data_IF_068716631240
#
_entry.id   IF_068716631240
#
_cell.length_a   1.000
_cell.length_b   1.000
_cell.length_c   1.000
_cell.angle_alpha   90.00
_cell.angle_beta   90.00
_cell.angle_gamma   90.00
#
_symmetry.space_group_name_H-M   'P 1'
#
loop_
_entity.id
_entity.type
_entity.pdbx_description
1 polymer ?
#
# COMPACT_ATOMS: atom_id res chain seq x y z
N UNK A 1 -14.90 -20.55 -17.70
CA UNK A 1 -14.02 -19.33 -17.93
C UNK A 1 -14.33 -18.47 -19.03
N UNK A 2 -14.98 -17.54 -19.29
CA UNK A 2 -14.69 -16.60 -20.32
C UNK A 2 -13.32 -17.06 -21.41
N UNK A 3 -13.69 -17.27 -22.83
CA UNK A 3 -12.55 -17.65 -23.98
C UNK A 3 -11.37 -16.55 -23.60
N UNK A 4 -10.43 -16.89 -23.09
CA UNK A 4 -9.23 -15.60 -22.60
C UNK A 4 -8.51 -15.54 -24.29
N UNK A 5 -9.13 -13.98 -24.82
CA UNK A 5 -8.60 -13.30 -26.01
C UNK A 5 -7.69 -13.57 -26.09
N UNK A 6 -6.22 -13.72 -26.28
CA UNK A 6 -4.94 -13.35 -26.30
C UNK A 6 -4.48 -12.19 -27.39
N UNK A 7 -5.47 -11.27 -26.60
CA UNK A 7 -4.64 -9.84 -27.61
C UNK A 7 -3.18 -9.87 -27.50
N UNK A 8 -2.26 -9.05 -28.10
CA UNK A 8 -0.73 -8.92 -28.45
C UNK A 8 -0.17 -8.57 -26.96
N UNK A 9 -1.18 -7.39 -26.86
CA UNK A 9 -1.06 -6.77 -25.57
C UNK A 9 -0.75 -7.85 -24.25
N UNK A 10 -1.80 -8.10 -24.02
CA UNK A 10 -2.23 -9.58 -23.44
C UNK A 10 -1.10 -10.02 -23.05
N UNK A 11 -0.90 -10.87 -24.39
CA UNK A 11 0.80 -11.19 -24.52
C UNK A 11 1.96 -11.35 -24.65
N UNK A 12 2.06 -9.76 -24.34
CA UNK A 12 3.20 -9.14 -23.64
C UNK A 12 3.81 -8.98 -22.50
N UNK A 13 2.15 -8.40 -21.81
CA UNK A 13 2.04 -8.63 -20.05
C UNK A 13 2.13 -9.48 -19.57
N UNK A 14 1.66 -10.73 -19.94
CA UNK A 14 2.05 -12.31 -19.33
C UNK A 14 2.84 -12.86 -19.74
N UNK A 15 3.75 -12.65 -20.75
CA UNK A 15 5.90 -12.74 -20.49
C UNK A 15 6.21 -12.12 -19.81
N UNK A 16 5.75 -10.58 -19.22
CA UNK A 16 6.35 -9.87 -18.34
C UNK A 16 6.10 -10.22 -17.27
N UNK A 17 4.72 -10.50 -17.11
CA UNK A 17 4.59 -10.84 -15.36
C UNK A 17 5.44 -12.60 -15.35
N UNK A 18 5.51 -13.67 -16.17
CA UNK A 18 6.45 -14.81 -16.19
C UNK A 18 7.47 -13.99 -15.53
N UNK A 19 8.20 -13.32 -16.26
CA UNK A 19 9.64 -13.22 -15.99
C UNK A 19 9.80 -12.73 -14.67
N UNK A 20 8.76 -11.50 -14.01
CA UNK A 20 8.64 -10.70 -13.12
C UNK A 20 8.37 -12.29 -11.86
N UNK A 21 7.50 -13.12 -12.38
CA UNK A 21 7.26 -14.34 -11.21
C UNK A 21 8.82 -15.02 -10.97
N UNK A 22 9.20 -15.63 -12.26
CA UNK A 22 10.51 -16.29 -12.40
C UNK A 22 11.70 -15.76 -11.48
N UNK A 23 11.85 -14.05 -11.43
CA UNK A 23 12.83 -13.97 -10.84
C UNK A 23 12.50 -13.63 -9.42
N UNK A 24 11.33 -13.34 -9.17
CA UNK A 24 10.80 -13.56 -7.54
C UNK A 24 11.30 -14.75 -6.83
N UNK A 25 10.70 -15.82 -7.76
CA UNK A 25 10.98 -17.53 -7.32
C UNK A 25 12.38 -17.22 -6.82
N UNK A 26 13.50 -16.76 -7.73
CA UNK A 26 14.81 -17.04 -7.88
C UNK A 26 15.29 -15.86 -6.94
N UNK A 27 14.48 -15.13 -6.67
CA UNK A 27 15.53 -14.28 -5.12
C UNK A 27 14.96 -14.32 -3.97
N UNK A 28 13.64 -15.36 -4.00
CA UNK A 28 13.27 -15.95 -3.00
C UNK A 28 14.30 -17.41 -2.40
N UNK A 29 14.53 -18.38 -3.30
CA UNK A 29 15.54 -19.47 -3.56
C UNK A 29 16.81 -19.06 -2.86
N UNK A 30 17.04 -17.90 -3.72
CA UNK A 30 18.47 -17.28 -3.64
C UNK A 30 18.71 -17.16 -1.53
N UNK A 31 17.27 -16.60 -0.95
CA UNK A 31 17.62 -16.16 0.34
C UNK A 31 17.42 -16.81 1.16
N UNK A 32 15.89 -18.27 0.87
CA UNK A 32 15.74 -19.15 1.92
C UNK A 32 16.05 -19.25 2.99
N UNK A 33 17.74 -19.42 3.07
CA UNK A 33 18.39 -19.98 4.68
C UNK A 33 18.73 -18.84 5.12
N UNK A 34 18.26 -17.23 4.66
CA UNK A 34 18.44 -16.86 5.52
C UNK A 34 17.11 -16.00 6.01
N UNK A 35 16.28 -16.40 5.54
CA UNK A 35 14.70 -15.64 5.91
C UNK A 35 14.15 -16.02 7.30
N UNK A 36 14.06 -17.31 7.60
CA UNK A 36 14.20 -17.92 9.29
C UNK A 36 14.90 -16.98 9.86
N UNK A 37 16.13 -16.86 10.16
CA UNK A 37 17.09 -15.86 10.60
C UNK A 37 16.32 -14.66 11.02
N UNK A 38 15.43 -14.12 9.48
CA UNK A 38 15.34 -12.57 9.45
C UNK A 38 14.04 -12.63 10.39
N UNK A 39 13.37 -13.54 10.18
CA UNK A 39 11.78 -13.93 10.75
C UNK A 39 11.67 -14.38 12.35
N UNK A 40 12.89 -15.15 12.86
CA UNK A 40 13.07 -15.04 14.29
C UNK A 40 13.64 -13.78 14.75
N UNK A 41 14.01 -12.78 14.92
CA UNK A 41 14.20 -11.55 14.70
C UNK A 41 15.71 -11.28 15.46
N UNK A 42 16.74 -11.81 14.46
CA UNK A 42 18.07 -11.98 14.80
C UNK A 42 19.10 -10.90 13.88
N UNK A 43 18.43 -10.35 12.96
CA UNK A 43 18.61 -9.28 11.86
C UNK A 43 18.19 -8.34 12.54
N UNK A 44 19.58 -7.31 13.16
CA UNK A 44 19.64 -5.82 13.73
C UNK A 44 18.03 -5.21 12.95
N UNK A 45 17.65 -4.34 13.94
CA UNK A 45 16.60 -4.04 13.46
C UNK A 45 16.94 -2.55 13.15
N UNK A 46 16.85 -1.97 12.57
CA UNK A 46 17.04 -0.39 11.63
C UNK A 46 15.96 0.60 11.74
N UNK A 47 14.63 0.33 12.70
CA UNK A 47 13.85 1.26 12.87
C UNK A 47 13.94 1.85 14.51
N UNK A 48 14.20 3.15 14.29
CA UNK A 48 14.07 3.83 15.68
C UNK A 48 13.17 3.94 16.35
N UNK A 49 12.63 3.83 17.26
CA UNK A 49 11.13 3.99 17.74
C UNK A 49 10.37 5.24 17.43
N UNK A 50 9.17 4.95 17.53
CA UNK A 50 8.36 6.12 16.81
C UNK A 50 8.40 7.58 18.23
N UNK A 51 9.06 8.42 18.27
CA UNK A 51 8.50 9.38 18.85
C UNK A 51 6.90 9.83 19.49
N UNK A 52 5.77 9.31 18.40
CA UNK A 52 4.68 9.81 18.65
C UNK A 52 4.06 9.26 19.69
N UNK A 53 3.35 9.43 20.27
CA UNK A 53 1.88 9.16 21.31
C UNK A 53 0.94 8.59 20.66
N UNK A 54 -0.01 7.59 21.07
CA UNK A 54 -1.12 6.95 20.66
C UNK A 54 -2.09 7.83 20.00
N UNK A 55 -2.49 9.20 20.75
CA UNK A 55 -3.16 9.84 20.54
C UNK A 55 -3.16 10.71 19.44
N UNK A 56 -1.41 11.33 19.07
CA UNK A 56 -0.97 11.91 18.24
C UNK A 56 -1.41 11.22 16.40
N UNK A 57 -0.58 9.61 16.61
CA UNK A 57 -1.10 9.03 15.94
C UNK A 57 -2.49 8.45 15.68
N UNK A 58 -3.61 8.39 16.26
CA UNK A 58 -5.32 8.91 16.39
C UNK A 58 -5.58 9.98 15.42
N UNK A 59 -5.01 11.12 16.14
CA UNK A 59 -5.56 12.41 15.52
C UNK A 59 -4.86 12.37 13.96
N UNK A 60 -3.48 11.91 13.97
CA UNK A 60 -2.97 12.14 12.64
C UNK A 60 -4.07 11.25 11.76
N UNK A 61 -4.58 10.22 12.28
CA UNK A 61 -5.47 9.15 10.90
C UNK A 61 -6.46 9.94 10.64
N UNK A 62 -7.26 10.05 12.12
CA UNK A 62 -8.61 11.21 11.88
C UNK A 62 -8.04 12.24 10.75
N UNK A 63 -7.48 13.09 10.93
CA UNK A 63 -7.27 14.06 9.96
C UNK A 63 -6.78 13.71 8.98
N UNK A 64 -6.32 12.50 8.25
CA UNK A 64 -5.97 11.61 6.96
C UNK A 64 -7.37 11.55 6.32
N UNK A 65 -8.03 10.44 7.30
CA UNK A 65 -9.84 10.12 6.82
C UNK A 65 -10.92 10.29 6.81
N UNK A 66 -10.39 11.90 7.43
CA UNK A 66 -11.27 12.85 8.05
C UNK A 66 -11.29 14.00 6.71
N UNK A 67 -10.40 14.28 6.00
CA UNK A 67 -10.03 15.62 5.26
C UNK A 67 -10.59 14.29 3.45
N UNK A 68 -10.23 12.89 3.44
CA UNK A 68 -10.56 12.24 2.64
C UNK A 68 -11.62 12.27 2.05
N UNK A 69 -12.56 12.03 3.35
CA UNK A 69 -14.19 11.79 3.63
C UNK A 69 -14.62 13.15 3.07
N UNK A 70 -14.21 14.00 3.68
CA UNK A 70 -14.57 15.40 3.03
C UNK A 70 -14.67 15.80 2.00
N UNK A 71 -13.34 15.45 1.69
CA UNK A 71 -12.79 16.12 -0.09
C UNK A 71 -13.88 15.20 -0.63
N UNK A 72 -13.53 13.65 -0.85
CA UNK A 72 -14.65 12.75 -1.44
C UNK A 72 -16.26 13.23 -1.17
N UNK A 73 -16.93 14.06 -0.48
CA UNK A 73 -18.09 14.44 -0.75
C UNK A 73 -18.36 15.55 -1.21
N UNK A 74 -17.56 16.33 -1.02
CA UNK A 74 -17.26 17.82 -1.73
C UNK A 74 -16.83 17.79 -2.75
N UNK A 75 -16.08 17.27 -3.56
CA UNK A 75 -15.60 16.88 -4.96
C UNK A 75 -16.62 16.20 -6.04
N UNK A 76 -17.21 14.48 -5.03
CA UNK A 76 -18.33 14.04 -5.83
C UNK A 76 -19.90 15.33 -6.11
N UNK A 77 -20.05 16.07 -4.82
CA UNK A 77 -21.51 17.05 -5.07
C UNK A 77 -21.23 17.95 -6.53
N UNK A 78 -19.83 18.34 -6.48
CA UNK A 78 -19.77 19.44 -7.23
C UNK A 78 -19.02 19.03 -8.56
N UNK A 79 -18.42 17.81 -8.61
CA UNK A 79 -18.22 17.20 -10.17
C UNK A 79 -19.64 16.02 -10.70
N UNK A 80 -20.09 15.67 -9.79
CA UNK A 80 -21.35 15.06 -10.08
C UNK A 80 -22.83 15.91 -10.75
N UNK A 81 -22.30 17.23 -10.25
CA UNK A 81 -23.28 18.35 -10.73
C UNK A 81 -22.89 18.46 -12.17
N UNK A 82 -21.69 18.69 -13.15
CA UNK A 82 -21.18 18.87 -14.12
C UNK A 82 -20.45 17.52 -15.23
N UNK A 83 -20.22 16.89 -14.57
CA UNK A 83 -20.14 15.75 -15.01
C UNK A 83 -20.23 14.56 -14.60
N UNK A 84 -21.92 13.85 -14.68
CA UNK A 84 -22.75 12.98 -14.47
C UNK A 84 -22.14 11.63 -14.63
N UNK A 85 -21.93 10.57 -14.12
CA UNK A 85 -21.82 9.20 -13.93
C UNK A 85 -22.04 8.62 -15.69
N UNK A 86 -21.44 8.43 -16.31
CA UNK A 86 -21.99 7.72 -17.58
C UNK A 86 -22.70 6.58 -17.59
N UNK A 87 -24.10 6.45 -18.15
CA UNK A 87 -25.19 5.48 -17.81
C UNK A 87 -24.60 4.04 -18.51
N UNK A 88 -23.13 3.68 -18.89
CA UNK A 88 -22.53 2.52 -19.08
C UNK A 88 -22.14 1.91 -17.97
N UNK A 89 -22.08 2.79 -17.13
CA UNK A 89 -20.97 2.11 -15.70
C UNK A 89 -19.70 2.52 -16.48
N UNK A 90 -19.30 2.71 -17.41
CA UNK A 90 -17.86 3.28 -17.76
C UNK A 90 -16.85 4.62 -16.58
N UNK A 91 -15.29 4.64 -16.44
CA UNK A 91 -15.23 5.31 -15.85
C UNK A 91 -14.91 6.74 -16.39
N UNK A 92 -15.69 8.17 -15.85
CA UNK A 92 -16.06 9.07 -15.91
C UNK A 92 -15.04 10.43 -14.94
N UNK A 93 -15.26 10.90 -15.77
CA UNK A 93 -14.28 12.62 -15.07
C UNK A 93 -14.96 12.78 -13.89
N UNK A 94 -16.10 12.44 -13.39
CA UNK A 94 -16.66 12.56 -11.98
C UNK A 94 -16.21 11.64 -10.69
N UNK A 95 -15.92 10.06 -11.48
CA UNK A 95 -15.06 9.32 -10.58
C UNK A 95 -13.37 9.86 -10.37
N UNK A 96 -12.91 10.19 -11.47
CA UNK A 96 -11.68 10.72 -11.37
C UNK A 96 -11.04 11.39 -10.87
N UNK A 97 -12.09 12.43 -11.00
CA UNK A 97 -12.24 13.93 -10.18
C UNK A 97 -12.78 13.22 -8.36
N UNK A 98 -13.19 12.71 -8.33
CA UNK A 98 -13.71 12.22 -6.81
C UNK A 98 -12.35 11.52 -5.71
N UNK A 99 -11.95 10.20 -6.78
CA UNK A 99 -10.57 9.80 -6.77
C UNK A 99 -9.44 11.13 -6.12
N UNK A 100 -8.81 11.62 -6.78
CA UNK A 100 -8.55 12.65 -6.79
C UNK A 100 -8.98 13.86 -5.25
N UNK A 101 -9.70 13.95 -5.22
CA UNK A 101 -10.37 14.53 -3.95
C UNK A 101 -10.04 13.77 -2.62
N UNK A 102 -10.50 12.10 -2.80
CA UNK A 102 -10.17 11.80 -1.63
C UNK A 102 -8.30 11.64 -1.68
N UNK A 103 -7.58 11.02 -2.54
CA UNK A 103 -6.30 11.74 -2.61
C UNK A 103 -5.75 12.97 -1.78
N UNK A 104 -6.07 13.95 -2.70
CA UNK A 104 -6.05 15.09 -2.02
C UNK A 104 -6.18 15.61 -0.78
N UNK A 105 -7.53 14.75 -0.05
CA UNK A 105 -7.94 15.42 1.53
C UNK A 105 -7.01 14.16 2.26
N UNK A 106 -6.68 13.29 1.87
CA UNK A 106 -6.13 12.58 3.16
C UNK A 106 -4.30 13.06 3.24
N UNK A 107 -4.00 13.74 2.01
CA UNK A 107 -2.45 14.45 2.24
C UNK A 107 -2.70 15.20 2.39
N UNK A 108 -3.53 16.25 2.59
CA UNK A 108 -4.21 17.69 3.06
C UNK A 108 -4.05 17.52 4.84
N UNK A 109 -4.64 16.04 4.97
CA UNK A 109 -4.63 15.65 6.52
C UNK A 109 -3.50 15.21 6.88
N UNK A 110 -2.95 14.48 6.35
CA UNK A 110 -1.13 14.32 7.01
C UNK A 110 -0.19 15.90 6.99
N UNK A 111 -0.91 16.52 5.84
CA UNK A 111 0.05 17.58 6.23
C UNK A 111 -0.24 18.71 7.40
N UNK A 112 -1.78 18.45 7.57
CA UNK A 112 -2.18 19.54 8.61
C UNK A 112 -1.92 18.80 10.29
N UNK A 113 -1.88 17.59 10.05
CA UNK A 113 -1.27 16.53 11.17
C UNK A 113 -0.09 16.78 11.61
N UNK A 114 0.78 16.79 10.22
CA UNK A 114 2.23 17.36 10.39
C UNK A 114 2.87 18.34 10.82
N UNK A 115 1.98 19.43 10.13
CA UNK A 115 2.67 20.96 10.93
C UNK A 115 2.11 21.49 12.02
N UNK A 116 0.91 20.93 12.31
CA UNK A 116 0.40 21.80 13.43
C UNK A 116 0.59 20.50 15.21
N UNK A 117 0.65 19.64 14.89
CA UNK A 117 0.37 18.50 15.74
C UNK A 117 1.62 17.68 15.60
N UNK A 118 2.48 17.10 15.03
CA UNK A 118 3.51 16.20 15.14
C UNK A 118 4.79 17.26 14.74
N UNK A 119 4.90 17.91 14.49
CA UNK A 119 6.19 18.56 14.36
C UNK A 119 7.02 18.75 14.72
N UNK A 120 8.22 18.09 15.23
CA UNK A 120 9.42 17.92 15.97
C UNK A 120 10.16 19.05 16.79
N UNK A 121 10.48 20.37 16.21
CA UNK A 121 10.44 21.77 16.28
C UNK A 121 9.77 21.79 17.88
N UNK A 122 8.46 21.41 18.03
CA UNK A 122 7.63 21.74 19.01
C UNK A 122 7.77 20.77 20.23
N UNK A 123 8.96 19.93 20.13
CA UNK A 123 8.83 18.96 21.17
C UNK A 123 10.40 19.04 21.91
N UNK A 124 11.60 20.25 21.68
CA UNK A 124 12.45 20.70 22.34
C UNK A 124 12.17 21.10 23.61
N UNK A 125 10.99 21.90 23.74
CA UNK A 125 10.50 22.72 24.54
C UNK A 125 9.88 21.64 26.26
N UNK A 126 9.48 20.60 25.73
CA UNK A 126 8.98 19.50 26.83
C UNK A 126 9.82 18.68 27.59
N UNK A 127 10.15 19.45 29.08
CA UNK A 127 10.86 18.05 29.52
C UNK A 127 10.30 16.99 29.93
N UNK A 128 10.86 15.57 29.72
CA UNK A 128 10.90 14.91 29.67
C UNK A 128 10.27 13.79 30.70
N UNK A 129 8.82 14.32 31.21
CA UNK A 129 8.35 14.08 33.30
C UNK A 129 8.33 12.53 32.51
N UNK A 130 9.27 11.71 33.34
CA UNK A 130 9.42 10.39 33.62
C UNK A 130 9.97 9.45 32.46
N UNK A 131 11.10 10.02 31.48
CA UNK A 131 11.74 9.03 31.10
C UNK A 131 12.88 8.66 31.72
N UNK A 132 13.50 8.39 32.55
CA UNK A 132 15.06 7.75 32.83
C UNK A 132 15.48 7.29 31.71
N UNK A 133 16.31 8.17 31.45
CA UNK A 133 17.79 7.55 30.55
C UNK A 133 18.14 6.48 29.79
N UNK A 134 17.32 6.30 29.27
CA UNK A 134 16.91 5.50 27.77
C UNK A 134 17.20 6.43 26.52
N UNK A 135 18.53 6.78 26.52
CA UNK A 135 19.27 7.14 25.15
C UNK A 135 18.45 6.45 23.90
N UNK A 136 17.28 6.79 22.98
CA UNK A 136 16.25 5.92 22.35
C UNK A 136 17.99 5.39 21.38
N UNK A 137 18.16 4.16 21.21
CA UNK A 137 18.86 3.40 20.40
C UNK A 137 18.78 4.37 18.70
N UNK A 138 20.15 5.19 18.57
CA UNK A 138 20.15 5.51 17.11
C UNK A 138 20.31 4.09 16.34
N UNK A 139 19.30 4.05 15.06
CA UNK A 139 20.21 3.29 14.35
C UNK A 139 22.03 3.76 13.81
N UNK A 140 22.66 3.06 14.36
CA UNK A 140 24.00 2.63 13.94
C UNK A 140 24.48 3.09 12.72
N UNK A 141 23.49 2.36 12.06
CA UNK A 141 23.40 2.13 11.11
C UNK A 141 23.28 3.67 9.37
N UNK A 142 24.08 3.74 8.63
CA UNK A 142 23.67 5.02 7.43
C UNK A 142 22.25 4.63 6.92
N UNK A 143 21.71 5.68 7.03
CA UNK A 143 20.14 5.42 5.64
C UNK A 143 20.90 5.58 4.86
N UNK A 144 19.86 4.24 3.63
CA UNK A 144 20.02 4.20 2.48
C UNK A 144 20.34 5.13 1.40
N UNK A 145 20.80 5.19 0.49
CA UNK A 145 20.91 6.75 -0.56
C UNK A 145 19.64 5.95 -1.61
N UNK A 146 19.01 7.07 -2.28
CA UNK A 146 18.28 7.09 -2.87
C UNK A 146 18.02 6.05 -3.85
N UNK A 147 19.16 5.93 -4.70
CA UNK A 147 19.42 4.68 -5.75
C UNK A 147 19.30 3.24 -5.17
N UNK A 148 19.95 3.65 -3.59
CA UNK A 148 19.38 2.13 -3.09
C UNK A 148 18.17 1.78 -2.89
N UNK A 149 17.92 2.31 -2.13
CA UNK A 149 16.30 2.80 -1.84
C UNK A 149 15.00 1.98 -3.02
N UNK A 150 15.46 2.50 -4.01
CA UNK A 150 14.59 2.11 -5.62
C UNK A 150 15.16 0.72 -5.61
N UNK A 151 16.38 0.49 -5.63
CA UNK A 151 16.80 -0.77 -5.87
C UNK A 151 16.27 -1.69 -5.15
N UNK A 152 16.55 -1.79 -3.23
CA UNK A 152 15.71 -2.49 -2.68
C UNK A 152 14.08 -2.83 -2.87
N UNK A 153 13.64 -1.12 -3.20
CA UNK A 153 11.99 -1.31 -3.09
C UNK A 153 11.43 -2.05 -4.62
N UNK A 154 12.00 -2.17 -5.39
CA UNK A 154 12.11 -2.65 -6.85
C UNK A 154 12.10 -4.62 -6.75
N UNK A 155 13.81 -4.85 -5.70
CA UNK A 155 14.18 -6.20 -5.53
C UNK A 155 12.75 -6.63 -4.26
N UNK A 156 12.15 -6.19 -3.42
CA UNK A 156 11.45 -6.99 -2.65
C UNK A 156 9.50 -6.89 -3.69
N UNK A 157 9.36 -5.75 -4.46
CA UNK A 157 8.56 -6.08 -5.24
C UNK A 157 8.44 -7.09 -6.23
N UNK A 158 9.75 -7.77 -6.96
CA UNK A 158 9.25 -8.87 -7.20
C UNK A 158 9.66 -10.12 -6.27
N UNK A 159 9.95 -10.02 -5.34
CA UNK A 159 10.62 -11.12 -4.05
C UNK A 159 8.58 -11.23 -3.67
N UNK A 160 7.79 -9.97 -3.91
CA UNK A 160 6.60 -10.33 -3.39
C UNK A 160 5.68 -10.92 -4.22
N UNK A 161 6.12 -10.58 -5.40
CA UNK A 161 4.66 -10.84 -6.29
C UNK A 161 4.60 -12.53 -6.22
N UNK A 162 5.50 -13.37 -6.36
CA UNK A 162 5.20 -14.92 -6.61
C UNK A 162 4.42 -15.44 -4.70
N UNK A 163 4.54 -14.61 -3.83
CA UNK A 163 4.18 -14.81 -2.58
C UNK A 163 2.52 -14.65 -2.37
N UNK A 164 2.41 -13.54 -2.96
CA UNK A 164 0.65 -12.69 -3.50
C UNK A 164 -0.07 -13.58 -4.50
N UNK A 165 1.03 -14.01 -5.43
CA UNK A 165 0.23 -14.95 -6.29
C UNK A 165 -0.57 -16.12 -6.35
N UNK A 166 0.32 -16.45 -5.05
CA UNK A 166 0.08 -18.06 -4.45
C UNK A 166 -1.18 -17.53 -3.71
N UNK A 167 -1.02 -17.18 -2.70
CA UNK A 167 -1.75 -16.48 -2.03
C UNK A 167 -3.56 -15.80 -2.64
N UNK A 168 -3.55 -15.17 -3.90
CA UNK A 168 -4.54 -15.24 -4.43
C UNK A 168 -5.02 -16.51 -4.82
N UNK A 169 -4.26 -16.76 -5.78
CA UNK A 169 -4.63 -18.38 -5.88
C UNK A 169 -5.78 -19.32 -4.65
N UNK A 170 -4.48 -19.56 -3.93
CA UNK A 170 -5.24 -20.45 -2.87
C UNK A 170 -6.72 -19.89 -1.74
N UNK A 171 -6.71 -18.49 -2.24
CA UNK A 171 -7.74 -17.81 -1.60
C UNK A 171 -8.85 -18.11 -1.95
N UNK A 172 -8.77 -17.44 -3.59
CA UNK A 172 -9.81 -17.81 -4.43
C UNK A 172 -10.69 -18.73 -4.72
N UNK A 173 -9.66 -20.11 -4.88
CA UNK A 173 -10.44 -21.56 -4.63
C UNK A 173 -10.56 -21.77 -3.03
N UNK A 174 -10.40 -20.90 -2.07
CA UNK A 174 -11.19 -21.12 -1.09
C UNK A 174 -12.37 -20.30 -0.94
N UNK A 175 -12.79 -19.55 -1.73
CA UNK A 175 -13.74 -18.48 -1.44
C UNK A 175 -14.95 -20.06 -2.81
N UNK A 176 -14.37 -20.18 -3.82
CA UNK A 176 -15.22 -20.53 -4.43
C UNK A 176 -15.70 -22.42 -3.85
N UNK A 177 -15.02 -22.79 -3.14
CA UNK A 177 -14.66 -24.24 -2.70
C UNK A 177 -16.55 -23.81 -1.65
N UNK A 178 -16.34 -22.58 -0.58
CA UNK A 178 -16.95 -22.05 0.47
C UNK A 178 -18.52 -21.79 -0.20
N UNK A 179 -18.53 -21.65 -1.64
CA UNK A 179 -19.72 -20.48 -2.57
C UNK A 179 -19.92 -19.51 -1.84
N UNK A 180 -18.74 -18.72 -1.80
CA UNK A 180 -18.47 -17.30 -1.15
C UNK A 180 -18.42 -16.23 -2.49
N UNK A 181 -19.63 -15.67 -3.20
CA UNK A 181 -20.02 -14.85 -3.87
C UNK A 181 -18.88 -13.72 -3.46
N UNK A 182 -17.74 -13.37 -3.65
CA UNK A 182 -16.97 -12.26 -3.74
C UNK A 182 -16.23 -11.11 -4.66
N UNK A 183 -17.32 -10.46 -5.29
CA UNK A 183 -17.49 -9.67 -6.78
C UNK A 183 -16.13 -9.05 -6.76
N UNK A 184 -14.84 -9.12 -7.79
CA UNK A 184 -14.21 -8.64 -8.00
C UNK A 184 -14.29 -6.78 -8.10
N UNK A 185 -12.96 -6.64 -7.40
CA UNK A 185 -13.16 -4.95 -6.96
C UNK A 185 -13.64 -4.12 -7.69
N UNK A 186 -14.45 -3.27 -7.69
CA UNK A 186 -15.21 -2.42 -8.63
C UNK A 186 -14.39 -1.07 -9.21
N UNK A 187 -12.86 -0.88 -8.62
CA UNK A 187 -12.25 0.33 -9.84
C UNK A 187 -11.31 -0.91 -10.51
N UNK A 188 -11.36 -2.03 -10.36
CA UNK A 188 -11.02 -2.82 -11.48
C UNK A 188 -11.84 -3.23 -12.64
N UNK A 189 -12.89 -3.20 -12.81
CA UNK A 189 -13.70 -3.30 -13.57
C UNK A 189 -14.13 -1.71 -14.20
N UNK A 190 -13.92 -0.57 -13.44
CA UNK A 190 -14.03 0.55 -13.46
C UNK A 190 -12.73 0.93 -14.56
N UNK A 191 -11.62 0.02 -14.56
CA UNK A 191 -10.40 0.01 -15.29
C UNK A 191 -10.55 -0.38 -16.50
N UNK A 192 -11.54 -1.76 -16.51
CA UNK A 192 -11.54 -2.20 -17.48
C UNK A 192 -12.50 -2.27 -18.76
N UNK A 193 -13.74 -0.82 -18.28
CA UNK A 193 -14.56 -0.74 -19.16
C UNK A 193 -13.87 1.08 -19.32
N UNK A 194 -13.09 1.07 -19.78
CA UNK A 194 -12.69 2.60 -20.12
C UNK A 194 -13.08 3.54 -21.02
N UNK A 195 -13.33 4.71 -20.13
CA UNK A 195 -14.40 5.98 -20.64
C UNK A 195 -13.61 6.82 -21.32
N UNK A 196 -12.83 7.49 -20.41
CA UNK A 196 -12.31 8.23 -21.18
C UNK A 196 -11.01 8.48 -20.70
N UNK A 197 -9.49 8.83 -22.00
CA UNK A 197 -8.31 8.41 -21.27
C UNK A 197 -7.94 9.75 -20.52
N UNK A 198 -7.89 11.08 -20.33
CA UNK A 198 -7.61 12.16 -19.54
C UNK A 198 -8.18 11.11 -17.65
N UNK A 199 -9.53 10.93 -17.85
CA UNK A 199 -9.95 9.98 -16.58
C UNK A 199 -8.73 8.51 -16.16
N UNK A 200 -9.03 7.96 -16.98
CA UNK A 200 -7.55 6.87 -17.01
C UNK A 200 -6.39 7.10 -16.73
N UNK A 201 -5.93 8.28 -17.08
CA UNK A 201 -4.22 8.81 -16.83
C UNK A 201 -4.49 9.59 -15.39
N UNK A 202 -5.73 9.73 -15.20
CA UNK A 202 -5.50 10.96 -13.52
C UNK A 202 -5.78 9.12 -12.72
N UNK A 203 -6.54 7.93 -12.97
CA UNK A 203 -6.74 7.13 -11.77
C UNK A 203 -5.19 6.31 -11.79
N UNK A 204 -4.80 6.28 -12.73
CA UNK A 204 -3.30 5.53 -13.16
C UNK A 204 -2.49 6.24 -12.34
N UNK A 205 -2.21 8.02 -12.37
CA UNK A 205 -1.30 8.32 -11.69
C UNK A 205 -1.82 8.28 -9.50
N UNK A 206 -2.73 8.51 -9.92
CA UNK A 206 -3.63 8.10 -8.12
C UNK A 206 -3.01 6.79 -7.70
N UNK A 207 -3.60 5.92 -8.30
CA UNK A 207 -3.45 4.23 -7.68
C UNK A 207 -2.35 4.23 -7.69
N UNK A 208 -0.88 4.42 -8.64
CA UNK A 208 0.46 3.90 -9.05
C UNK A 208 1.36 4.90 -8.08
N UNK A 209 1.02 6.26 -8.17
CA UNK A 209 1.51 6.86 -7.17
C UNK A 209 1.62 8.11 -6.16
N UNK A 210 -0.01 8.02 -5.56
CA UNK A 210 -0.25 9.21 -5.05
C UNK A 210 -0.70 8.56 -3.46
N UNK A 211 -1.59 7.16 -3.93
CA UNK A 211 -2.02 6.04 -3.25
C UNK A 211 -1.20 5.31 -2.10
N UNK A 212 0.11 5.15 -2.95
CA UNK A 212 1.00 4.74 -2.05
C UNK A 212 1.90 5.07 -1.43
N UNK A 213 2.19 6.60 -1.92
CA UNK A 213 2.69 7.61 -0.60
C UNK A 213 1.55 7.67 0.62
N UNK A 214 0.51 7.64 0.12
CA UNK A 214 -0.76 8.01 1.41
C UNK A 214 -0.78 7.06 2.25
N UNK A 215 -0.46 5.83 2.00
CA UNK A 215 -1.05 4.85 2.52
C UNK A 215 0.79 4.25 3.37
N UNK A 216 1.29 4.21 2.44
CA UNK A 216 2.82 3.71 3.57
C UNK A 216 3.33 4.65 4.51
N UNK A 217 2.86 6.36 3.86
CA UNK A 217 3.11 7.16 5.54
C UNK A 217 2.19 6.48 6.89
N UNK A 218 0.79 6.52 6.24
CA UNK A 218 -0.15 5.94 7.46
C UNK A 218 0.30 4.87 8.27
N UNK A 219 0.54 3.75 7.46
CA UNK A 219 0.28 1.89 7.41
C UNK A 219 1.83 1.73 7.84
N UNK A 220 2.78 2.45 7.85
CA UNK A 220 4.10 1.88 8.07
C UNK A 220 5.10 2.58 8.89
N UNK A 221 4.98 3.82 8.02
CA UNK A 221 5.92 4.96 8.87
C UNK A 221 5.01 5.74 10.17
N UNK A 222 3.42 5.59 10.34
CA UNK A 222 2.70 5.82 11.37
C UNK A 222 2.58 4.10 12.23
N UNK A 223 1.71 3.66 11.97
CA UNK A 223 0.90 2.50 12.74
C UNK A 223 1.64 1.38 13.11
N UNK A 224 2.39 1.04 11.69
CA UNK A 224 4.00 -0.40 11.97
C UNK A 224 4.58 0.11 12.87
N UNK A 225 5.04 0.96 12.70
CA UNK A 225 6.57 1.67 13.21
C UNK A 225 6.28 1.79 14.76
N UNK A 226 5.18 2.24 15.04
CA UNK A 226 4.54 2.48 16.09
C UNK A 226 4.57 1.50 16.87
N UNK A 227 3.62 0.35 16.40
CA UNK A 227 3.45 -0.63 17.56
C UNK A 227 4.75 -1.56 17.36
N UNK A 228 5.58 -1.43 16.35
CA UNK A 228 6.82 -2.32 16.58
C UNK A 228 8.00 -2.02 17.64
N UNK A 229 7.39 -1.31 18.38
CA UNK A 229 8.49 -0.72 19.47
C UNK A 229 7.90 -1.18 20.64
N UNK A 230 6.38 -1.79 20.79
CA UNK A 230 5.57 -1.26 21.88
C UNK A 230 4.66 -3.16 21.68
N UNK A 231 4.87 -3.99 21.10
CA UNK A 231 4.24 -5.00 21.03
C UNK A 231 5.17 -6.04 19.96
N UNK A 232 4.69 -7.13 20.31
CA UNK A 232 5.07 -8.54 19.69
C UNK A 232 5.48 -8.36 18.35
N UNK A 233 6.23 -8.71 17.57
CA UNK A 233 6.83 -8.15 16.03
C UNK A 233 5.27 -8.96 15.07
N UNK A 234 5.07 -10.32 15.54
CA UNK A 234 4.02 -10.85 14.79
C UNK A 234 2.27 -9.88 15.15
N UNK A 235 2.24 -9.56 16.42
CA UNK A 235 1.31 -8.41 16.18
C UNK A 235 1.01 -7.02 15.35
N UNK A 236 2.52 -6.59 15.62
CA UNK A 236 3.13 -5.69 14.58
C UNK A 236 3.20 -5.51 13.54
N UNK A 237 3.04 -6.46 12.80
CA UNK A 237 2.94 -7.01 11.59
C UNK A 237 1.61 -7.40 11.24
N UNK A 238 0.95 -8.28 11.63
CA UNK A 238 -0.85 -8.17 11.55
C UNK A 238 -1.32 -7.48 11.63
N UNK A 239 -1.60 -6.89 12.32
CA UNK A 239 -2.90 -6.17 13.10
C UNK A 239 -2.88 -4.73 11.50
N UNK A 240 -1.91 -4.12 11.99
CA UNK A 240 -2.10 -2.84 10.84
C UNK A 240 -1.93 -3.52 9.28
N UNK A 241 -1.83 -4.42 8.80
CA UNK A 241 -2.00 -5.24 7.90
C UNK A 241 -3.37 -5.49 7.36
N UNK A 242 -3.97 -6.38 8.37
CA UNK A 242 -5.62 -6.49 8.51
C UNK A 242 -6.27 -5.23 8.56
N UNK A 243 -5.89 -4.37 9.23
CA UNK A 243 -6.63 -3.03 8.47
C UNK A 243 -6.41 -2.38 8.17
N UNK A 244 -4.97 -2.04 6.99
CA UNK A 244 -5.26 -1.95 5.64
C UNK A 244 -6.19 -2.78 4.78
N UNK A 245 -6.22 -4.08 5.09
CA UNK A 245 -6.72 -4.75 4.28
C UNK A 245 -8.74 -4.34 4.07
N UNK A 246 -8.78 -4.52 5.62
CA UNK A 246 -10.49 -3.90 5.58
C UNK A 246 -10.61 -2.59 5.08
N UNK A 247 -10.07 -1.83 5.09
CA UNK A 247 -10.16 -0.58 4.13
C UNK A 247 -10.64 -0.50 2.76
N UNK A 248 -10.26 -1.55 2.35
CA UNK A 248 -10.18 -1.78 0.92
C UNK A 248 -11.87 -2.55 0.45
N UNK A 249 -12.59 -2.90 1.57
CA UNK A 249 -13.91 -3.53 1.75
C UNK A 249 -14.29 -4.44 0.29
N UNK A 250 -13.46 -5.10 0.03
CA UNK A 250 -13.35 -6.65 -0.68
C UNK A 250 -12.84 -7.83 0.13
N UNK A 251 -13.95 -8.28 0.08
CA UNK A 251 -13.54 -9.89 0.38
C UNK A 251 -12.64 -11.23 -0.45
N UNK A 252 -12.90 -10.26 -1.79
CA UNK A 252 -12.12 -11.42 -2.57
C UNK A 252 -10.52 -10.99 -2.74
N UNK A 253 -10.20 -9.82 -2.51
CA UNK A 253 -8.79 -9.18 -2.04
C UNK A 253 -8.15 -9.35 -0.64
N UNK A 254 -8.92 -9.64 0.05
CA UNK A 254 -8.52 -9.27 2.12
C UNK A 254 -7.03 -10.13 2.05
N UNK A 255 -7.18 -11.24 1.76
CA UNK A 255 -6.10 -12.21 2.10
C UNK A 255 -4.80 -11.76 1.89
N UNK A 256 -4.78 -11.51 0.36
CA UNK A 256 -3.48 -11.35 -0.69
C UNK A 256 -3.06 -9.74 -0.55
N UNK A 257 -4.10 -8.80 0.25
CA UNK A 257 -3.77 -7.81 0.64
C UNK A 257 -3.27 -7.63 2.02
N UNK A 258 -3.71 -8.15 2.85
CA UNK A 258 -3.02 -8.79 3.90
C UNK A 258 -1.56 -9.01 4.20
N UNK A 259 -1.16 -10.56 2.87
CA UNK A 259 -0.08 -10.88 2.84
C UNK A 259 0.84 -9.32 2.14
N UNK A 260 0.22 -8.77 0.63
CA UNK A 260 0.78 -7.96 0.37
C UNK A 260 1.46 -7.21 1.53
N UNK A 261 0.64 -6.82 2.77
CA UNK A 261 0.85 -5.33 3.69
C UNK A 261 2.19 -5.85 4.83
N UNK A 262 1.90 -7.32 5.31
CA UNK A 262 2.74 -7.83 5.86
C UNK A 262 4.56 -7.76 4.93
N UNK A 263 4.47 -7.92 4.08
CA UNK A 263 5.38 -8.08 3.20
C UNK A 263 6.20 -6.28 3.26
N UNK A 264 5.43 -5.64 3.04
CA UNK A 264 5.44 -3.98 2.78
C UNK A 264 6.20 -4.00 4.12
N UNK A 265 5.51 -4.17 5.53
CA UNK A 265 5.97 -3.73 6.93
C UNK A 265 7.35 -4.20 7.08
N UNK A 266 7.69 -5.63 6.55
CA UNK A 266 8.82 -6.57 6.58
C UNK A 266 9.84 -5.70 5.67
N UNK A 267 9.62 -5.24 4.15
CA UNK A 267 10.73 -4.48 3.63
C UNK A 267 10.92 -3.19 4.53
N UNK A 268 9.99 -2.41 4.86
CA UNK A 268 10.11 -1.09 5.91
C UNK A 268 10.96 -1.47 7.18
N UNK A 269 10.80 -2.73 7.76
CA UNK A 269 11.45 -2.84 8.90
C UNK A 269 13.43 -3.31 8.99
N UNK A 270 13.20 -4.08 7.42
CA UNK A 270 14.54 -4.13 6.92
C UNK A 270 15.32 -3.38 6.24
N UNK A 271 14.17 -2.49 6.03
CA UNK A 271 15.36 -1.17 4.87
C UNK A 271 15.63 -0.40 5.93
N UNK A 272 14.79 0.30 6.76
CA UNK A 272 14.81 1.31 7.65
C UNK A 272 13.98 2.83 7.07
N UNK A 273 13.60 2.54 6.02
CA UNK A 273 13.64 3.54 5.13
C UNK A 273 12.01 3.90 4.17
N UNK A 274 11.62 4.38 4.07
CA UNK A 274 10.23 4.61 4.05
C UNK A 274 9.71 4.82 1.96
N UNK A 275 10.80 4.65 1.02
CA UNK A 275 11.04 4.89 0.24
C UNK A 275 11.45 3.56 -0.65
N UNK A 276 11.46 2.58 0.38
CA UNK A 276 11.67 1.03 -0.16
C UNK A 276 9.57 0.42 -0.18
N UNK A 277 8.82 0.24 0.58
CA UNK A 277 7.74 0.11 0.72
C UNK A 277 6.92 0.93 -0.49
N UNK A 278 7.03 2.11 -0.60
CA UNK A 278 6.76 3.06 -1.42
C UNK A 278 6.64 2.58 -2.16
N UNK A 279 8.51 2.60 -3.00
CA UNK A 279 8.19 1.91 -4.41
C UNK A 279 7.80 0.35 -4.73
N UNK A 280 8.10 -0.59 -4.29
CA UNK A 280 7.49 -1.66 -3.93
C UNK A 280 6.04 -1.65 -3.79
N UNK A 281 5.71 -1.19 -3.42
CA UNK A 281 3.75 -1.14 -3.47
C UNK A 281 3.21 -0.33 -4.94
N UNK A 282 4.15 0.72 -5.02
CA UNK A 282 3.99 1.48 -6.57
C UNK A 282 3.91 0.61 -7.91
N UNK A 283 4.91 0.11 -7.67
CA UNK A 283 5.62 -1.08 -8.92
C UNK A 283 4.25 -2.40 -8.66
N UNK A 284 3.79 -2.76 -7.33
CA UNK A 284 2.92 -3.90 -7.62
C UNK A 284 1.49 -3.31 -8.16
N UNK A 285 1.10 -1.95 -7.72
CA UNK A 285 -0.47 -0.99 -8.35
C UNK A 285 -0.25 -1.25 -9.77
N UNK A 286 1.22 -0.64 -10.24
CA UNK A 286 0.99 -0.91 -11.80
C UNK A 286 1.30 -2.07 -12.50
N UNK A 287 1.92 -2.79 -11.99
CA UNK A 287 2.01 -4.30 -12.12
C UNK A 287 -0.10 -4.93 -12.75
N UNK A 288 -0.81 -4.83 -11.44
CA UNK A 288 -2.18 -4.85 -10.97
C UNK A 288 -2.79 -4.15 -12.44
N UNK A 289 -2.72 -2.95 -12.43
CA UNK A 289 -2.98 -2.28 -13.23
C UNK A 289 -2.67 -2.52 -14.88
N UNK A 290 -1.97 -2.82 -14.95
CA UNK A 290 -1.43 -3.20 -16.24
C UNK A 290 -1.56 -4.79 -16.91
N UNK A 291 -1.70 -5.53 -15.84
CA UNK A 291 -2.87 -6.51 -16.09
C UNK A 291 -4.15 -6.69 -16.12
N UNK A 292 -4.78 -5.80 -15.63
CA UNK A 292 -6.14 -5.65 -16.26
C UNK A 292 -6.67 -4.35 -17.36
N UNK A 293 -5.64 -3.52 -17.44
CA UNK A 293 -5.67 -2.94 -18.96
C UNK A 293 -5.55 -3.61 -20.07
N UNK A 294 -4.42 -5.04 -19.66
CA UNK A 294 -4.41 -5.90 -20.85
C UNK A 294 -5.56 -7.15 -20.66
N UNK A 295 -6.75 -7.10 -20.10
CA UNK A 295 -7.42 -7.96 -20.21
C UNK A 295 -7.67 -9.16 -19.28
N UNK A 296 -6.97 -9.08 -18.44
CA UNK A 296 -6.26 -10.22 -17.77
C UNK A 296 -7.52 -10.12 -16.41
N UNK A 297 -8.54 -11.48 -16.06
CA UNK A 297 -8.92 -11.79 -15.03
C UNK A 297 -8.55 -11.46 -14.28
N UNK A 298 -8.55 -9.95 -13.44
CA UNK A 298 -7.33 -10.44 -11.75
C UNK A 298 -8.80 -10.55 -10.47
#
# INVERSE_FOLDING_TARGET
>A
MPDLVFTPALTVILGLQMVFLLAGCAILAARVRSLPARFVGIAPNRLTPSPFRASELFLGAALTFGGAIIFHVVVSFIANRWFPAPADGSLGRCQALTGAGVQIGALAGIGHAWFWHLRPSKRIEAPAAGMENHRAPTSTLPSLSTGAALREGSLAFLALLPVVWLVNMGWQAALDRLDISAPPQDLVALFARSGDIPSLVVMLILAVLIAPVTEELVFRIGFFRWIRTRAMRGVALFLPAASFALLHGNLAVFLPIVVLAVCLAIAYERSGHPLVPIVAHALFNLNTVLLILAGYPV
#
